data_IF_605422656414
#
_entry.id   IF_605422656414
#
_cell.length_a   1.000
_cell.length_b   1.000
_cell.length_c   1.000
_cell.angle_alpha   90.00
_cell.angle_beta   90.00
_cell.angle_gamma   90.00
#
_symmetry.space_group_name_H-M   'P 1'
#
loop_
_entity.id
_entity.type
_entity.pdbx_description
1 polymer ?
#
# COMPACT_ATOMS: atom_id res chain seq x y z
N UNK A 1 8.15 -16.59 29.20
CA UNK A 1 7.76 -18.03 29.10
C UNK A 1 6.78 -18.60 28.49
N UNK A 2 5.79 -17.55 27.60
CA UNK A 2 4.82 -18.58 26.41
C UNK A 2 6.08 -19.40 25.64
N UNK A 3 7.00 -18.82 24.95
CA UNK A 3 7.75 -19.08 23.86
C UNK A 3 8.96 -20.42 24.34
N UNK A 4 8.51 -20.13 25.85
CA UNK A 4 9.72 -21.15 26.30
C UNK A 4 8.68 -22.48 26.61
N UNK A 5 7.45 -22.33 27.12
CA UNK A 5 6.60 -23.44 27.37
C UNK A 5 6.14 -24.24 25.88
N UNK A 6 6.39 -23.64 24.66
CA UNK A 6 6.06 -23.98 23.08
C UNK A 6 7.17 -24.47 22.47
N UNK A 7 8.77 -24.54 23.19
CA UNK A 7 10.21 -25.63 23.10
C UNK A 7 10.00 -26.68 23.69
N UNK A 8 9.26 -26.29 24.70
CA UNK A 8 9.56 -27.96 26.03
C UNK A 8 8.80 -28.20 25.73
N UNK A 9 7.39 -28.16 24.83
CA UNK A 9 6.19 -29.43 23.95
C UNK A 9 6.98 -30.20 22.94
N UNK A 10 7.89 -29.92 22.18
CA UNK A 10 8.06 -30.20 20.91
C UNK A 10 9.67 -31.63 20.93
N UNK A 11 9.52 -32.60 21.63
CA UNK A 11 10.32 -33.83 21.49
C UNK A 11 9.48 -34.73 21.71
N UNK A 12 9.29 -35.61 20.38
CA UNK A 12 9.01 -36.82 20.59
C UNK A 12 8.94 -37.08 18.89
N UNK A 13 10.00 -38.00 17.98
CA UNK A 13 9.99 -38.31 16.71
C UNK A 13 8.48 -38.63 16.15
N UNK A 14 8.35 -38.44 14.80
CA UNK A 14 7.76 -39.32 13.55
C UNK A 14 8.38 -39.91 13.08
N UNK A 15 7.13 -40.84 13.03
CA UNK A 15 7.08 -42.59 12.25
C UNK A 15 6.93 -41.60 10.35
N UNK A 16 8.01 -42.62 9.55
CA UNK A 16 7.30 -42.27 8.16
C UNK A 16 6.50 -43.66 7.89
N UNK A 17 5.59 -43.45 7.34
CA UNK A 17 4.60 -44.64 6.42
C UNK A 17 3.86 -43.28 5.40
N UNK A 18 4.19 -44.08 3.62
CA UNK A 18 3.79 -43.60 2.43
C UNK A 18 2.63 -44.34 2.35
N UNK A 19 1.69 -43.86 1.24
CA UNK A 19 0.66 -43.93 0.10
C UNK A 19 -0.61 -44.29 0.07
N UNK A 20 -1.20 -43.64 -0.50
CA UNK A 20 -2.40 -43.87 -1.49
C UNK A 20 -3.96 -43.81 -0.81
N UNK A 21 -4.75 -42.86 -2.02
CA UNK A 21 -5.90 -43.29 -2.78
C UNK A 21 -7.40 -43.03 -2.26
N UNK A 22 -8.18 -42.64 -3.10
CA UNK A 22 -9.33 -41.90 -3.44
C UNK A 22 -10.45 -42.40 -2.34
N UNK A 23 -11.64 -41.34 -2.67
CA UNK A 23 -12.95 -41.62 -2.79
C UNK A 23 -14.02 -40.91 -1.92
N UNK A 24 -14.83 -40.40 -2.67
CA UNK A 24 -16.56 -40.56 -2.22
C UNK A 24 -16.96 -39.57 -0.77
N UNK A 25 -17.95 -38.62 -0.54
CA UNK A 25 -18.90 -38.44 -1.53
C UNK A 25 -20.13 -38.79 0.08
N UNK A 26 -20.81 -37.61 0.81
CA UNK A 26 -22.11 -37.73 0.77
C UNK A 26 -22.33 -36.87 1.63
N UNK A 27 -22.98 -35.12 1.86
CA UNK A 27 -23.69 -35.04 1.24
C UNK A 27 -25.30 -34.65 2.34
N UNK A 28 -26.10 -33.30 2.14
CA UNK A 28 -27.01 -32.71 2.62
C UNK A 28 -27.53 -32.73 4.26
N UNK A 29 -27.74 -31.74 4.86
CA UNK A 29 -28.86 -30.92 4.17
C UNK A 29 -29.20 -29.79 5.76
N UNK A 30 -29.24 -27.84 4.89
CA UNK A 30 -30.07 -27.42 5.75
C UNK A 30 -30.55 -26.84 6.75
N UNK A 31 -30.94 -26.05 7.64
CA UNK A 31 -31.14 -24.75 6.89
C UNK A 31 -31.28 -24.10 8.33
N UNK A 32 -30.97 -22.23 8.41
CA UNK A 32 -31.57 -21.49 8.97
C UNK A 32 -31.98 -21.82 10.59
N UNK A 33 -31.55 -20.59 10.97
CA UNK A 33 -32.18 -18.78 11.34
C UNK A 33 -31.43 -18.00 12.01
N UNK A 34 -32.10 -16.92 12.06
CA UNK A 34 -31.16 -15.85 12.43
C UNK A 34 -31.08 -15.14 13.74
N UNK A 35 -30.41 -14.67 14.22
CA UNK A 35 -30.44 -13.33 15.55
C UNK A 35 -29.80 -13.59 17.15
N UNK A 36 -29.60 -12.39 17.63
CA UNK A 36 -29.32 -11.93 18.48
C UNK A 36 -28.68 -12.81 19.71
N UNK A 37 -27.40 -11.99 20.16
CA UNK A 37 -26.71 -11.64 21.29
C UNK A 37 -27.40 -11.81 22.43
N UNK A 38 -26.89 -12.58 23.73
CA UNK A 38 -26.78 -12.57 25.02
C UNK A 38 -26.27 -13.65 25.43
N UNK A 39 -25.33 -13.35 26.63
CA UNK A 39 -24.43 -14.90 27.08
C UNK A 39 -25.40 -15.94 27.49
N UNK A 40 -24.61 -17.22 27.28
CA UNK A 40 -25.01 -18.53 27.62
C UNK A 40 -24.59 -19.02 28.71
N UNK A 41 -24.93 -18.74 30.06
CA UNK A 41 -23.88 -19.88 31.01
C UNK A 41 -25.00 -20.68 30.92
N UNK A 42 -23.46 -22.00 30.92
CA UNK A 42 -24.23 -23.16 30.46
C UNK A 42 -24.10 -23.94 32.40
N UNK A 43 -25.13 -24.13 32.71
CA UNK A 43 -25.29 -24.93 33.71
C UNK A 43 -25.74 -26.57 33.33
N UNK A 44 -24.92 -27.20 34.46
CA UNK A 44 -25.00 -28.70 34.08
C UNK A 44 -24.59 -28.98 35.46
N UNK A 45 -25.89 -30.38 36.19
CA UNK A 45 -25.87 -30.95 37.15
C UNK A 45 -25.39 -31.78 37.79
N UNK A 46 -25.08 -31.58 38.85
CA UNK A 46 -24.16 -32.28 40.10
C UNK A 46 -25.10 -33.81 40.41
N UNK A 47 -24.02 -34.93 39.71
CA UNK A 47 -24.78 -36.24 40.44
C UNK A 47 -23.66 -37.15 40.41
N UNK A 48 -22.88 -37.02 41.89
CA UNK A 48 -22.38 -38.09 43.04
C UNK A 48 -21.42 -39.10 42.08
N UNK A 49 -20.38 -39.21 42.72
CA UNK A 49 -19.72 -40.29 43.55
C UNK A 49 -19.17 -41.51 42.82
N UNK A 50 -18.11 -41.30 42.33
CA UNK A 50 -16.69 -42.35 42.15
C UNK A 50 -15.44 -41.67 42.88
N UNK A 51 -14.78 -42.68 43.47
CA UNK A 51 -13.45 -42.18 43.86
C UNK A 51 -12.33 -42.39 43.38
N UNK A 52 -11.95 -41.25 42.64
CA UNK A 52 -10.24 -40.46 42.07
C UNK A 52 -10.74 -39.72 42.23
N UNK A 53 -8.88 -39.05 43.22
CA UNK A 53 -8.08 -38.00 43.52
C UNK A 53 -7.92 -37.23 41.92
N UNK A 54 -8.59 -36.30 41.40
CA UNK A 54 -8.17 -35.77 40.16
C UNK A 54 -8.25 -34.13 40.86
N UNK A 55 -7.21 -33.90 40.94
CA UNK A 55 -6.66 -32.19 41.45
C UNK A 55 -7.52 -31.24 39.88
N UNK A 56 -8.36 -31.00 40.31
CA UNK A 56 -8.74 -29.80 39.35
C UNK A 56 -8.23 -28.76 39.65
N UNK A 57 -7.14 -28.70 38.86
CA UNK A 57 -6.21 -27.55 38.24
C UNK A 57 -6.80 -26.37 38.31
N UNK A 58 -6.81 -25.63 39.13
CA UNK A 58 -7.86 -24.30 38.81
C UNK A 58 -7.10 -23.33 37.47
N UNK A 59 -7.17 -23.68 36.41
CA UNK A 59 -6.74 -22.40 35.50
C UNK A 59 -7.06 -21.03 35.08
N UNK A 60 -5.72 -20.43 35.94
CA UNK A 60 -5.95 -19.29 36.26
C UNK A 60 -6.22 -18.51 34.53
N UNK A 61 -7.15 -17.77 34.30
CA UNK A 61 -7.36 -17.12 33.75
C UNK A 61 -7.10 -15.59 33.13
N UNK A 62 -6.02 -16.17 32.46
CA UNK A 62 -4.77 -14.63 31.52
C UNK A 62 -5.71 -13.86 30.71
N UNK A 63 -6.49 -12.72 31.20
CA UNK A 63 -6.44 -11.49 30.38
C UNK A 63 -5.53 -10.72 30.08
N UNK A 64 -5.57 -10.58 28.19
CA UNK A 64 -4.59 -9.99 28.04
C UNK A 64 -4.76 -8.56 26.85
N UNK A 65 -4.72 -7.55 27.58
CA UNK A 65 -4.61 -6.11 26.87
C UNK A 65 -3.40 -5.38 26.10
N UNK A 66 -4.07 -4.60 25.23
CA UNK A 66 -2.93 -3.55 24.67
C UNK A 66 -1.65 -3.47 24.99
N UNK A 67 -1.57 -3.35 26.50
CA UNK A 67 -0.48 -2.67 27.28
C UNK A 67 0.15 -3.58 27.22
N UNK A 68 -0.35 -5.55 27.90
CA UNK A 68 0.80 -6.32 27.98
C UNK A 68 1.07 -7.14 26.42
N UNK A 69 0.95 -6.28 25.58
CA UNK A 69 1.58 -7.18 24.05
C UNK A 69 2.43 -6.59 23.74
N UNK A 70 3.52 -5.43 24.61
CA UNK A 70 4.82 -5.44 24.11
C UNK A 70 5.65 -6.64 25.47
N UNK A 71 4.62 -7.09 26.75
CA UNK A 71 5.56 -8.22 27.70
C UNK A 71 5.29 -10.04 26.52
N UNK A 72 4.56 -10.16 25.87
CA UNK A 72 3.94 -10.93 25.02
C UNK A 72 4.59 -11.52 24.21
N UNK A 73 4.45 -10.70 22.64
CA UNK A 73 4.99 -10.20 21.58
C UNK A 73 6.09 -9.93 21.49
N UNK A 74 6.32 -8.84 22.12
CA UNK A 74 8.09 -7.92 21.97
C UNK A 74 7.52 -6.59 21.39
N UNK A 75 8.50 -6.03 21.07
CA UNK A 75 8.59 -4.40 20.66
C UNK A 75 7.92 -4.49 18.87
N UNK A 76 6.90 -3.75 19.04
CA UNK A 76 6.37 -3.53 17.25
C UNK A 76 7.43 -3.79 16.20
N UNK A 77 7.11 -4.71 16.14
CA UNK A 77 7.80 -5.33 14.26
C UNK A 77 8.00 -4.39 12.99
N UNK A 78 6.64 -3.82 13.04
CA UNK A 78 6.24 -2.82 11.55
C UNK A 78 6.20 -1.80 12.16
N UNK A 79 7.05 -0.51 11.37
CA UNK A 79 6.39 0.91 11.41
C UNK A 79 5.47 1.15 10.69
N UNK A 80 4.56 2.32 10.73
CA UNK A 80 4.07 2.67 9.48
C UNK A 80 4.22 3.00 8.72
N UNK A 81 3.68 2.17 7.51
CA UNK A 81 3.88 2.35 5.90
C UNK A 81 4.12 3.80 5.42
N UNK A 82 3.51 4.56 6.32
CA UNK A 82 3.77 6.14 5.90
C UNK A 82 4.89 6.67 6.43
N UNK A 83 5.84 7.23 5.93
CA UNK A 83 7.17 7.70 6.19
C UNK A 83 7.10 9.14 6.44
N UNK A 84 6.42 9.65 6.06
CA UNK A 84 6.34 11.51 5.75
C UNK A 84 5.02 11.74 6.53
N UNK A 85 4.83 12.63 7.71
CA UNK A 85 3.03 13.12 8.22
C UNK A 85 2.98 14.03 7.05
N UNK A 86 3.82 14.98 6.83
CA UNK A 86 3.61 15.90 5.46
C UNK A 86 4.68 15.68 4.24
N UNK A 87 4.58 15.45 2.97
CA UNK A 87 5.26 15.23 1.92
C UNK A 87 6.37 16.10 2.00
N UNK A 88 7.83 16.49 1.68
CA UNK A 88 8.27 17.27 1.57
C UNK A 88 8.13 17.79 0.39
N UNK A 89 8.51 18.78 -0.21
CA UNK A 89 8.61 19.32 -1.78
C UNK A 89 9.36 18.15 -2.73
N UNK A 90 9.17 17.77 -3.24
CA UNK A 90 9.52 16.87 -4.51
C UNK A 90 9.41 15.74 -4.66
N UNK A 91 8.45 15.43 -3.12
CA UNK A 91 8.03 13.72 -2.59
C UNK A 91 6.51 13.84 -2.79
N UNK A 92 6.45 12.43 -3.33
CA UNK A 92 4.63 12.14 -3.51
C UNK A 92 4.21 10.79 -3.40
N UNK A 93 3.43 10.39 -3.18
CA UNK A 93 3.56 8.90 -2.73
C UNK A 93 2.50 8.57 -4.02
N UNK A 94 3.06 7.38 -4.58
CA UNK A 94 2.78 6.55 -5.54
C UNK A 94 2.10 5.51 -4.88
N UNK A 95 1.38 4.77 -5.79
CA UNK A 95 0.90 2.80 -5.59
C UNK A 95 1.60 2.55 -6.73
N UNK A 96 2.15 0.99 -6.16
CA UNK A 96 2.91 0.30 -6.85
C UNK A 96 2.31 -1.14 -6.45
N UNK A 97 2.37 -2.11 -7.57
CA UNK A 97 1.87 -3.55 -7.59
C UNK A 97 3.18 -4.59 -7.44
N UNK A 98 3.28 -5.27 -6.22
CA UNK A 98 4.40 -6.36 -6.61
C UNK A 98 4.05 -8.04 -6.56
N UNK A 99 5.15 -8.44 -6.72
CA UNK A 99 4.42 -10.15 -6.08
C UNK A 99 3.99 -10.48 -5.01
N UNK A 100 4.51 -9.32 -3.74
CA UNK A 100 3.93 -9.17 -2.76
C UNK A 100 2.72 -9.09 -1.92
N UNK A 101 1.95 -8.52 -3.45
CA UNK A 101 0.89 -7.57 -3.43
C UNK A 101 1.01 -6.04 -3.45
N UNK A 102 0.02 -5.33 -3.05
CA UNK A 102 0.28 -3.57 -3.16
C UNK A 102 1.16 -3.33 -2.35
N UNK A 103 1.86 -1.96 -2.06
CA UNK A 103 2.85 -1.17 -2.00
C UNK A 103 2.55 0.19 -2.11
N UNK A 104 2.76 0.56 -1.21
CA UNK A 104 2.72 2.66 -1.43
C UNK A 104 4.35 2.64 -1.74
N UNK A 105 4.68 3.70 -2.82
CA UNK A 105 6.15 4.15 -2.77
C UNK A 105 6.49 5.55 -2.41
N UNK A 106 7.21 5.94 -2.25
CA UNK A 106 7.71 7.48 -2.45
C UNK A 106 8.53 7.84 -3.51
N UNK A 107 8.29 8.69 -4.52
CA UNK A 107 8.97 9.23 -5.48
C UNK A 107 9.67 10.76 -4.97
N UNK A 108 11.00 10.47 -5.16
CA UNK A 108 11.61 11.55 -4.69
C UNK A 108 12.80 12.46 -6.12
N UNK A 109 12.24 13.40 -5.88
CA UNK A 109 13.04 14.23 -7.01
C UNK A 109 13.62 15.69 -5.72
N UNK A 110 15.11 15.45 -6.63
CA UNK A 110 15.70 16.67 -5.95
C UNK A 110 16.43 17.14 -7.02
N UNK A 111 16.87 19.03 -6.66
CA UNK A 111 17.59 19.43 -7.45
C UNK A 111 19.02 19.06 -7.50
N UNK A 112 20.20 18.77 -8.34
CA UNK A 112 21.73 18.47 -8.62
C UNK A 112 22.57 19.88 -8.48
N UNK A 113 21.82 20.20 -9.57
CA UNK A 113 23.31 21.52 -10.22
C UNK A 113 22.46 22.05 -10.82
N UNK A 114 22.88 23.66 -11.13
CA UNK A 114 22.06 24.71 -12.09
C UNK A 114 23.08 24.28 -13.29
N UNK A 115 22.97 23.72 -14.71
CA UNK A 115 23.43 24.11 -15.90
C UNK A 115 22.51 24.86 -17.19
N UNK A 116 22.96 26.06 -17.57
CA UNK A 116 21.83 26.32 -18.52
C UNK A 116 22.04 25.67 -19.97
N UNK A 117 20.81 25.80 -20.06
CA UNK A 117 20.59 24.64 -21.50
C UNK A 117 21.04 23.25 -21.55
N UNK A 118 21.30 22.94 -20.34
CA UNK A 118 21.62 21.43 -20.79
C UNK A 118 21.10 20.67 -19.41
N UNK A 119 19.79 21.08 -18.76
CA UNK A 119 18.87 20.53 -17.90
C UNK A 119 18.86 18.76 -18.26
N UNK A 120 18.58 17.79 -17.32
CA UNK A 120 18.44 16.52 -17.62
C UNK A 120 18.17 16.19 -16.00
N UNK A 121 18.23 14.43 -16.24
CA UNK A 121 17.16 13.09 -15.08
C UNK A 121 18.16 12.28 -15.21
N UNK A 122 18.71 12.44 -13.81
CA UNK A 122 19.53 11.05 -13.23
C UNK A 122 18.29 10.52 -12.48
N UNK A 123 18.12 8.87 -12.76
CA UNK A 123 17.25 7.97 -11.91
C UNK A 123 18.02 6.62 -11.19
N UNK A 124 17.47 6.67 -10.13
CA UNK A 124 17.61 5.49 -9.82
C UNK A 124 16.83 4.67 -8.98
N UNK A 125 16.90 3.93 -7.87
CA UNK A 125 15.88 2.95 -7.48
C UNK A 125 15.73 1.65 -7.81
N UNK A 126 16.86 0.95 -8.88
CA UNK A 126 16.98 -0.40 -9.41
C UNK A 126 15.81 -0.68 -10.20
N UNK A 127 15.40 0.72 -11.20
CA UNK A 127 14.51 0.57 -11.94
C UNK A 127 14.62 -0.40 -12.97
N UNK A 128 13.63 -0.90 -13.71
CA UNK A 128 13.82 -1.57 -15.00
C UNK A 128 13.80 -0.20 -16.48
N UNK A 129 13.65 -1.05 -17.23
CA UNK A 129 14.00 -0.69 -18.63
C UNK A 129 12.47 0.42 -19.03
N UNK A 130 11.87 -0.33 -18.42
CA UNK A 130 10.06 0.53 -18.75
C UNK A 130 9.97 1.38 -17.97
N UNK A 131 10.21 1.66 -16.59
CA UNK A 131 10.45 2.84 -15.33
C UNK A 131 11.20 3.51 -15.71
N UNK A 132 12.43 3.70 -16.79
CA UNK A 132 13.30 4.19 -17.35
C UNK A 132 13.07 4.99 -18.44
N UNK A 133 11.89 4.14 -19.24
CA UNK A 133 11.44 5.16 -20.44
C UNK A 133 10.15 5.97 -19.87
N UNK A 134 9.50 5.37 -18.65
CA UNK A 134 8.54 6.24 -18.09
C UNK A 134 8.89 7.26 -17.81
N UNK A 135 9.84 7.16 -16.74
CA UNK A 135 10.71 8.26 -16.40
C UNK A 135 11.40 9.67 -17.23
N UNK A 136 11.12 9.44 -18.44
CA UNK A 136 11.80 10.27 -19.07
C UNK A 136 10.85 11.00 -19.93
N UNK A 137 9.33 9.93 -20.31
CA UNK A 137 8.30 10.45 -20.50
C UNK A 137 7.74 11.78 -18.90
N UNK A 138 7.90 11.34 -18.45
CA UNK A 138 7.35 11.81 -17.10
C UNK A 138 8.48 12.89 -17.11
N UNK A 139 9.78 13.42 -17.56
CA UNK A 139 10.39 14.96 -17.24
C UNK A 139 9.88 15.83 -18.60
N UNK A 140 9.63 14.95 -19.77
CA UNK A 140 9.60 15.51 -20.96
C UNK A 140 7.58 16.44 -20.92
N UNK A 141 6.72 15.65 -20.09
CA UNK A 141 5.45 15.86 -20.02
C UNK A 141 5.45 16.82 -18.95
N UNK A 142 6.22 16.96 -17.72
CA UNK A 142 6.62 18.02 -16.69
C UNK A 142 6.73 19.45 -17.34
N UNK A 143 8.29 19.06 -18.02
CA UNK A 143 8.59 20.42 -18.61
C UNK A 143 7.79 21.44 -19.71
N UNK A 144 6.62 20.56 -20.32
CA UNK A 144 5.24 21.06 -21.24
C UNK A 144 4.46 21.80 -20.28
N UNK A 145 4.00 21.28 -19.00
CA UNK A 145 3.28 21.20 -18.27
C UNK A 145 3.89 23.05 -17.73
N UNK A 146 4.67 22.86 -17.55
CA UNK A 146 5.39 24.38 -16.33
C UNK A 146 5.58 24.99 -17.81
N UNK A 147 6.17 25.03 -19.18
CA UNK A 147 6.11 26.28 -20.04
C UNK A 147 4.76 26.24 -20.06
N UNK A 148 3.39 25.63 -20.28
CA UNK A 148 2.26 26.18 -20.44
C UNK A 148 1.65 26.77 -19.48
N UNK A 149 1.90 26.73 -17.89
CA UNK A 149 1.94 27.37 -16.74
C UNK A 149 2.50 28.01 -16.04
N UNK A 150 3.63 28.21 -16.74
CA UNK A 150 4.41 29.22 -16.38
C UNK A 150 5.65 29.72 -17.09
N UNK A 151 5.83 30.31 -18.39
CA UNK A 151 6.43 30.38 -19.29
C UNK A 151 7.77 31.23 -18.60
N UNK A 152 7.74 31.60 -17.61
CA UNK A 152 9.16 32.17 -17.59
C UNK A 152 10.17 31.20 -16.49
N UNK A 153 9.68 30.20 -15.84
CA UNK A 153 9.98 28.94 -15.69
C UNK A 153 10.77 28.47 -16.28
N UNK A 154 12.44 28.51 -16.08
CA UNK A 154 13.24 27.96 -17.19
C UNK A 154 14.31 26.68 -16.24
N UNK A 155 13.11 26.44 -14.95
CA UNK A 155 13.91 25.51 -14.10
C UNK A 155 14.59 23.83 -14.90
N UNK A 156 13.27 23.28 -14.91
CA UNK A 156 13.69 21.90 -16.11
C UNK A 156 14.80 22.29 -17.46
N UNK A 157 14.86 23.34 -18.02
CA UNK A 157 15.79 23.49 -19.45
C UNK A 157 17.02 24.07 -18.69
N UNK A 158 17.60 24.36 -17.42
CA UNK A 158 18.65 24.83 -16.78
C UNK A 158 18.79 23.85 -15.51
N UNK A 159 18.36 22.72 -15.08
CA UNK A 159 18.71 22.15 -13.89
C UNK A 159 18.96 20.73 -14.23
N UNK A 160 20.08 20.24 -13.85
CA UNK A 160 20.15 18.85 -13.83
C UNK A 160 19.16 18.41 -12.63
N UNK A 161 18.73 17.17 -12.31
CA UNK A 161 17.14 16.76 -11.56
C UNK A 161 18.09 14.90 -11.06
N UNK A 162 17.54 14.69 -9.70
CA UNK A 162 17.65 13.53 -9.70
C UNK A 162 16.28 12.66 -8.83
N UNK A 163 15.87 11.38 -9.91
CA UNK A 163 14.63 11.01 -9.53
C UNK A 163 14.94 9.76 -8.88
N UNK A 164 14.84 9.44 -7.50
CA UNK A 164 14.96 8.08 -6.82
C UNK A 164 13.67 7.58 -6.41
N UNK A 165 13.46 6.41 -6.68
CA UNK A 165 12.39 5.54 -6.15
C UNK A 165 12.85 4.78 -5.33
N UNK A 166 12.99 4.93 -4.02
CA UNK A 166 13.48 3.78 -2.81
C UNK A 166 12.72 2.71 -2.89
N UNK A 167 13.64 1.75 -2.07
CA UNK A 167 13.78 0.23 -1.94
C UNK A 167 14.47 -0.23 -2.94
N UNK A 168 15.97 0.21 -2.84
CA UNK A 168 16.83 -0.13 -4.16
C UNK A 168 17.54 -1.88 -3.93
N UNK A 169 16.57 -2.43 -3.02
CA UNK A 169 16.60 -4.03 -3.23
C UNK A 169 15.77 -4.81 -3.91
N UNK A 170 14.45 -3.74 -4.16
CA UNK A 170 13.63 -4.81 -5.18
C UNK A 170 13.40 -3.68 -6.45
N UNK A 171 14.04 -4.76 -7.04
CA UNK A 171 13.59 -4.27 -8.75
C UNK A 171 12.11 -3.80 -9.09
N UNK A 172 11.97 -2.73 -9.98
CA UNK A 172 10.53 -1.99 -9.83
C UNK A 172 10.46 -1.68 -11.38
N UNK A 173 9.49 -2.78 -11.99
CA UNK A 173 9.57 -1.94 -13.14
C UNK A 173 8.30 -1.94 -13.43
N UNK A 174 8.16 -1.10 -14.82
CA UNK A 174 6.44 -0.93 -15.40
C UNK A 174 5.62 0.61 -15.45
N UNK A 175 4.85 1.30 -16.29
CA UNK A 175 4.77 2.47 -16.21
C UNK A 175 3.74 3.33 -15.68
N UNK A 176 3.19 2.39 -14.75
CA UNK A 176 2.16 2.99 -13.61
C UNK A 176 2.72 4.01 -12.65
N UNK A 177 3.70 4.46 -12.55
CA UNK A 177 4.26 5.81 -11.77
C UNK A 177 4.33 6.93 -12.43
N UNK A 178 4.26 6.54 -13.76
CA UNK A 178 4.26 8.22 -14.31
C UNK A 178 3.68 9.30 -14.13
N UNK A 179 2.11 9.36 -13.72
CA UNK A 179 2.10 11.01 -13.22
C UNK A 179 2.12 10.90 -11.70
N UNK A 180 2.69 10.29 -10.82
CA UNK A 180 3.64 10.38 -9.57
C UNK A 180 4.40 11.19 -9.39
N UNK A 181 5.43 10.55 -10.56
CA UNK A 181 6.60 11.51 -11.04
C UNK A 181 6.59 12.65 -12.11
N UNK A 182 5.40 12.99 -12.71
CA UNK A 182 5.13 14.17 -13.46
C UNK A 182 5.16 15.17 -12.02
N UNK A 183 4.30 14.75 -11.10
CA UNK A 183 3.84 15.48 -9.73
C UNK A 183 5.08 15.97 -9.06
N UNK A 184 5.77 14.92 -8.75
CA UNK A 184 7.47 14.96 -8.01
C UNK A 184 7.81 15.92 -8.87
N UNK A 185 7.74 16.18 -9.80
CA UNK A 185 9.07 17.04 -10.79
C UNK A 185 8.36 18.07 -10.34
N UNK A 186 6.73 18.78 -10.95
CA UNK A 186 6.41 19.57 -10.61
C UNK A 186 6.04 20.20 -9.36
N UNK A 187 6.58 19.32 -8.35
CA UNK A 187 6.34 19.93 -6.95
C UNK A 187 7.80 20.66 -6.49
N UNK A 188 8.79 19.80 -7.16
CA UNK A 188 10.24 20.38 -6.81
C UNK A 188 10.06 21.94 -7.96
N UNK A 189 9.92 22.02 -8.71
CA UNK A 189 10.18 23.08 -9.86
C UNK A 189 9.10 24.35 -9.52
N UNK A 190 8.16 23.90 -8.81
CA UNK A 190 6.95 25.27 -8.10
C UNK A 190 7.56 25.39 -6.78
N UNK A 191 8.24 24.78 -6.09
CA UNK A 191 8.50 24.78 -4.60
C UNK A 191 7.40 24.64 -3.62
N UNK A 192 6.30 23.55 -4.26
CA UNK A 192 5.00 23.72 -3.82
C UNK A 192 4.74 21.92 -3.39
N UNK A 193 4.53 21.80 -2.10
CA UNK A 193 4.61 20.50 -1.80
C UNK A 193 2.65 20.14 -2.20
N UNK A 194 2.45 18.08 -2.41
CA UNK A 194 1.40 17.79 -2.63
C UNK A 194 0.95 17.77 -1.67
N UNK A 195 -0.54 17.97 -2.08
CA UNK A 195 -1.45 17.53 -1.06
C UNK A 195 -1.16 16.38 0.29
N UNK A 196 -0.98 16.15 1.63
CA UNK A 196 -1.26 15.43 2.66
C UNK A 196 -2.37 14.05 1.88
N UNK A 197 -1.92 12.98 2.33
CA UNK A 197 -3.20 12.05 1.88
C UNK A 197 -3.18 11.98 0.54
N UNK A 198 -2.46 11.76 0.00
CA UNK A 198 -2.79 11.43 -1.69
C UNK A 198 -2.03 10.64 -1.95
N UNK A 199 -2.43 9.65 -2.73
CA UNK A 199 -1.93 8.55 -3.17
C UNK A 199 -1.90 8.66 -5.04
N UNK A 200 -1.30 8.35 -5.54
CA UNK A 200 -2.28 8.43 -7.03
C UNK A 200 -1.50 7.37 -8.00
N UNK A 201 -1.69 6.57 -8.98
CA UNK A 201 -1.42 5.65 -10.03
C UNK A 201 -1.74 5.97 -11.64
N UNK A 202 -1.06 5.91 -12.55
CA UNK A 202 -1.51 6.03 -13.71
C UNK A 202 -0.30 5.95 -14.73
N UNK A 203 -0.40 5.26 -15.98
CA UNK A 203 0.78 5.38 -16.73
C UNK A 203 0.73 6.56 -17.56
N UNK A 204 1.38 7.36 -18.16
CA UNK A 204 1.11 9.06 -18.78
C UNK A 204 1.54 8.85 -20.00
N UNK A 205 1.07 9.52 -21.18
CA UNK A 205 1.12 9.67 -22.35
C UNK A 205 2.24 10.71 -22.89
N UNK A 206 3.24 11.01 -24.07
CA UNK A 206 3.60 12.39 -24.18
C UNK A 206 2.58 13.62 -23.90
N UNK A 207 1.52 13.05 -24.73
CA UNK A 207 0.01 14.07 -24.61
C UNK A 207 -0.25 14.18 -23.44
N UNK A 208 -0.29 13.95 -22.27
CA UNK A 208 -0.59 13.81 -21.00
C UNK A 208 -1.71 13.05 -20.49
N UNK A 209 -2.05 12.13 -21.20
CA UNK A 209 -3.38 11.35 -20.79
C UNK A 209 -2.79 10.57 -20.01
N UNK A 210 -3.50 9.97 -18.96
CA UNK A 210 -3.74 8.60 -17.99
C UNK A 210 -4.17 7.49 -18.61
N UNK A 211 -3.44 6.65 -18.33
CA UNK A 211 -3.96 4.89 -18.99
C UNK A 211 -4.01 4.37 -17.65
N UNK A 212 -5.03 3.15 -18.41
CA UNK A 212 -5.06 1.95 -17.35
C UNK A 212 -3.62 1.39 -16.56
N UNK A 213 -3.82 1.18 -15.26
CA UNK A 213 -3.16 0.26 -14.63
C UNK A 213 -3.72 -0.89 -14.42
N UNK A 214 -2.77 -2.27 -13.86
CA UNK A 214 -3.04 -3.33 -13.32
C UNK A 214 -2.62 -2.87 -11.76
N UNK A 215 -3.55 -3.98 -10.96
CA UNK A 215 -3.72 -4.95 -9.88
C UNK A 215 -4.32 -2.93 -9.03
N UNK A 216 -5.34 -2.87 -9.35
CA UNK A 216 -6.22 -1.99 -8.43
C UNK A 216 -6.92 -2.17 -7.42
N UNK A 217 -7.34 -3.38 -6.81
CA UNK A 217 -7.42 -4.08 -5.46
C UNK A 217 -6.51 -3.90 -4.80
N UNK A 218 -5.67 -4.34 -5.42
CA UNK A 218 -3.86 -4.43 -4.57
C UNK A 218 -3.78 -2.92 -4.19
N UNK A 219 -3.43 -2.29 -4.84
CA UNK A 219 -3.67 -0.70 -4.65
C UNK A 219 -4.11 -0.04 -4.09
N UNK A 220 -5.58 -0.13 -3.88
CA UNK A 220 -6.69 0.14 -2.84
C UNK A 220 -6.30 -0.55 -1.54
N UNK A 221 -6.12 -1.52 -1.19
CA UNK A 221 -5.38 -2.25 -0.01
C UNK A 221 -4.40 -1.19 0.48
N UNK A 222 -3.27 -1.43 -0.52
CA UNK A 222 -1.93 -0.80 0.29
C UNK A 222 -2.11 0.96 0.20
N UNK A 223 -3.29 1.69 -0.33
CA UNK A 223 -3.51 2.94 0.12
C UNK A 223 -3.93 2.85 1.63
N UNK A 224 -5.23 1.95 1.99
CA UNK A 224 -5.68 2.09 2.66
C UNK A 224 -4.93 1.74 3.92
N UNK A 225 -4.06 0.89 3.86
CA UNK A 225 -2.92 0.30 5.11
C UNK A 225 -2.09 1.45 5.17
N UNK A 226 -1.75 2.36 4.41
CA UNK A 226 -1.41 4.12 3.93
C UNK A 226 -1.87 4.59 5.03
N UNK A 227 -3.09 4.25 5.17
CA UNK A 227 -4.02 5.39 5.78
C UNK A 227 -3.98 6.94 5.15
N UNK A 228 -3.81 6.70 3.59
CA UNK A 228 -4.38 7.66 2.52
C UNK A 228 -5.67 7.82 2.05
N UNK A 229 -6.13 9.14 2.26
CA UNK A 229 -7.24 9.50 2.27
C UNK A 229 -7.90 9.53 0.81
N UNK A 230 -7.21 10.13 -0.09
CA UNK A 230 -7.59 10.79 -1.10
C UNK A 230 -6.76 9.75 -2.05
N UNK A 231 -7.24 9.05 -3.22
CA UNK A 231 -6.59 8.25 -4.32
C UNK A 231 -6.91 8.81 -5.95
N UNK A 232 -5.89 9.10 -6.72
CA UNK A 232 -6.09 9.22 -8.01
C UNK A 232 -5.69 8.08 -8.67
N UNK A 233 -6.78 7.41 -9.45
CA UNK A 233 -7.05 6.13 -10.24
C UNK A 233 -7.35 6.96 -11.96
N UNK A 234 -6.65 6.20 -12.78
CA UNK A 234 -6.81 6.33 -14.34
C UNK A 234 -8.84 6.21 -14.53
N UNK A 235 -9.35 6.70 -15.26
CA UNK A 235 -10.82 6.53 -15.53
C UNK A 235 -11.21 5.37 -16.43
N UNK A 236 -10.00 4.59 -17.19
CA UNK A 236 -10.18 3.36 -17.93
C UNK A 236 -9.79 2.27 -16.34
N UNK A 237 -9.92 2.67 -15.16
CA UNK A 237 -9.73 1.70 -14.10
C UNK A 237 -11.00 1.46 -13.12
N UNK A 238 -12.04 2.87 -13.72
CA UNK A 238 -13.16 2.64 -13.18
C UNK A 238 -14.29 1.71 -12.66
N UNK A 239 -14.54 0.99 -13.75
CA UNK A 239 -15.08 -0.65 -13.43
C UNK A 239 -14.20 -1.49 -12.54
N UNK A 240 -13.04 -1.43 -12.72
CA UNK A 240 -12.31 -2.26 -11.99
C UNK A 240 -12.11 -2.41 -10.34
N UNK A 241 -12.44 -1.18 -10.27
CA UNK A 241 -12.85 -0.44 -8.62
C UNK A 241 -14.26 -0.72 -8.24
N UNK A 242 -15.01 -0.04 -9.30
CA UNK A 242 -16.46 -0.45 -8.82
C UNK A 242 -17.03 -1.72 -7.96
N UNK A 243 -15.98 -2.93 -8.93
CA UNK A 243 -15.96 -4.04 -8.25
C UNK A 243 -15.37 -4.87 -7.53
N UNK A 244 -14.61 -3.65 -6.68
CA UNK A 244 -14.26 -3.83 -5.34
C UNK A 244 -15.38 -3.99 -4.55
N UNK A 245 -14.89 -4.83 -3.03
CA UNK A 245 -16.47 -5.31 -1.98
C UNK A 245 -15.90 -3.83 -1.30
N UNK A 246 -16.85 -3.75 -0.70
CA UNK A 246 -17.12 -2.59 0.07
C UNK A 246 -16.33 -2.16 1.38
N UNK A 247 -15.94 -2.80 1.62
CA UNK A 247 -14.65 -2.70 3.17
C UNK A 247 -13.21 -2.52 2.47
N UNK A 248 -13.38 -2.65 0.96
CA UNK A 248 -11.59 -2.28 0.95
C UNK A 248 -12.02 -0.53 0.21
N UNK A 249 -13.30 -0.42 -0.51
CA UNK A 249 -13.29 0.89 -0.41
C UNK A 249 -12.98 2.22 0.52
N UNK A 250 -13.98 1.76 1.62
CA UNK A 250 -14.70 2.23 2.89
C UNK A 250 -13.21 3.16 2.92
N UNK A 251 -13.69 4.63 3.13
CA UNK A 251 -12.98 5.93 4.00
C UNK A 251 -11.79 5.99 3.15
N UNK A 252 -11.90 5.76 1.37
CA UNK A 252 -11.26 6.70 0.61
C UNK A 252 -12.40 7.29 -0.57
N UNK A 253 -11.81 8.21 -0.84
CA UNK A 253 -11.51 9.95 -1.39
C UNK A 253 -11.54 9.17 -2.81
N UNK A 254 -11.75 8.62 -3.30
CA UNK A 254 -11.41 8.09 -5.07
C UNK A 254 -11.61 9.02 -6.28
N UNK A 255 -10.45 9.80 -6.58
CA UNK A 255 -10.55 10.64 -8.23
C UNK A 255 -10.77 10.01 -9.07
N UNK A 256 -11.24 9.90 -10.34
CA UNK A 256 -10.80 8.99 -11.83
C UNK A 256 -10.81 10.22 -12.68
N UNK A 257 -8.95 10.01 -13.22
CA UNK A 257 -8.94 10.90 -14.25
C UNK A 257 -8.49 10.51 -15.96
N UNK A 258 -8.60 11.55 -16.55
CA UNK A 258 -8.59 10.66 -17.88
C UNK A 258 -6.90 11.48 -18.46
N UNK A 259 -7.17 12.69 -18.05
CA UNK A 259 -5.92 13.84 -18.67
C UNK A 259 -5.15 14.42 -17.22
N UNK A 260 -3.80 14.53 -16.91
CA UNK A 260 -2.88 14.88 -15.98
C UNK A 260 -3.41 15.91 -15.37
N UNK A 261 -4.11 17.15 -16.24
CA UNK A 261 -4.27 18.36 -15.54
C UNK A 261 -5.45 18.20 -14.85
N UNK A 262 -5.97 17.50 -14.25
CA UNK A 262 -7.05 16.96 -13.18
C UNK A 262 -6.42 16.42 -12.20
N UNK A 263 -4.86 15.72 -12.76
CA UNK A 263 -4.05 15.31 -11.55
C UNK A 263 -3.77 16.67 -11.00
N UNK A 264 -3.04 17.53 -11.48
CA UNK A 264 -2.72 19.10 -11.21
C UNK A 264 -3.43 19.58 -10.16
N UNK A 265 -4.89 19.65 -10.46
CA UNK A 265 -5.75 20.48 -10.28
C UNK A 265 -6.14 20.10 -8.55
N UNK A 266 -6.17 18.65 -8.66
CA UNK A 266 -5.96 17.92 -7.13
C UNK A 266 -5.01 17.80 -6.44
N UNK A 267 -3.62 17.95 -7.07
CA UNK A 267 -2.64 17.66 -6.19
C UNK A 267 -2.07 18.90 -5.66
N UNK A 268 -2.53 20.39 -6.04
CA UNK A 268 -1.55 21.62 -6.15
C UNK A 268 -2.85 22.85 -6.07
N UNK A 269 -4.27 22.47 -6.30
CA UNK A 269 -5.52 23.10 -6.02
C UNK A 269 -5.64 23.38 -4.87
N UNK A 270 -5.13 22.99 -3.59
CA UNK A 270 -5.94 23.21 -2.53
C UNK A 270 -5.01 24.10 -1.53
N UNK A 271 -5.83 25.10 -0.89
CA UNK A 271 -4.98 25.99 -0.38
C UNK A 271 -4.13 25.47 1.54
N UNK A 272 -3.14 26.19 1.57
CA UNK A 272 -2.06 25.54 2.29
C UNK A 272 -2.73 25.78 3.79
#
# INVERSE_FOLDING_TARGET
IALKLVREGASAEAPAVSADVADAEDTKTLANTETSEEGSTVLIDESANGDSTESTETVEKVVVDESDLADYVGKPVFHADRIYEQTPVGVVMGLAWTSMGGSTLYIETTFVEEVKRKGGLHVTGRLGDVMKESAQIAHTVARRIMQEKKPKNMFFANSKLHLHVPEGSTPKDGPSAGCTMITSLLSLAMKKPVRKDLAMTGEVTLTGRILLIGGVKEKTIAARRSQVKMIIFPEGNRKDFDELPENVKEGLDVHFVDEYEQIFELAFGYDH
#
